data_IF_655847766179
#
_entry.id   IF_655847766179
#
_cell.length_a   1.000
_cell.length_b   1.000
_cell.length_c   1.000
_cell.angle_alpha   90.00
_cell.angle_beta   90.00
_cell.angle_gamma   90.00
#
_symmetry.space_group_name_H-M   'P 1'
#
loop_
_entity.id
_entity.type
_entity.pdbx_description
1 polymer ?
#
# COMPACT_ATOMS: atom_id res chain seq x y z
N UNK A 1 -23.02 -13.62 4.43
CA UNK A 1 -23.12 -12.36 3.74
C UNK A 1 -23.31 -11.87 2.48
N UNK A 2 -24.23 -11.13 2.06
CA UNK A 2 -24.48 -10.56 0.49
C UNK A 2 -23.01 -10.86 0.10
N UNK A 3 -22.65 -11.33 -1.18
CA UNK A 3 -21.77 -11.14 -2.38
C UNK A 3 -21.11 -9.55 -2.29
N UNK A 4 -21.89 -8.79 -2.19
CA UNK A 4 -21.42 -7.25 -2.68
C UNK A 4 -20.70 -6.70 -1.15
N UNK A 5 -21.36 -7.20 0.09
CA UNK A 5 -21.07 -7.11 1.87
C UNK A 5 -19.41 -7.36 1.74
N UNK A 6 -19.18 -8.83 1.52
CA UNK A 6 -17.55 -9.47 1.31
C UNK A 6 -16.62 -8.73 0.42
N UNK A 7 -17.10 -7.71 -0.69
CA UNK A 7 -16.13 -7.54 -1.91
C UNK A 7 -16.06 -5.90 -1.29
N UNK A 8 -16.92 -5.17 -0.38
CA UNK A 8 -17.10 -4.00 0.19
C UNK A 8 -15.66 -4.09 1.89
N UNK A 9 -16.14 -4.96 2.46
CA UNK A 9 -15.10 -5.58 3.34
C UNK A 9 -13.69 -5.96 2.60
N UNK A 10 -13.32 -6.67 1.60
CA UNK A 10 -12.48 -7.16 0.62
C UNK A 10 -11.86 -5.34 0.67
N UNK A 11 -12.00 -4.34 0.07
CA UNK A 11 -11.59 -3.11 -0.21
C UNK A 11 -11.13 -2.31 0.96
N UNK A 12 -12.04 -2.38 1.56
CA UNK A 12 -12.10 -1.68 2.57
C UNK A 12 -10.70 -2.03 3.58
N UNK A 13 -10.35 -3.22 3.85
CA UNK A 13 -9.00 -3.77 4.31
C UNK A 13 -7.90 -3.75 3.28
N UNK A 14 -8.01 -3.74 1.53
CA UNK A 14 -6.96 -3.35 1.15
C UNK A 14 -6.42 -1.58 0.87
N UNK A 15 -7.71 -0.91 1.37
CA UNK A 15 -7.75 0.16 1.60
C UNK A 15 -6.45 0.69 2.99
N UNK A 16 -6.94 0.20 3.73
CA UNK A 16 -6.13 0.03 5.05
C UNK A 16 -4.83 -0.14 5.51
N UNK A 17 -4.80 -1.52 4.39
CA UNK A 17 -3.38 -2.06 3.90
C UNK A 17 -2.25 -0.75 3.68
N UNK A 18 -3.00 -0.23 2.14
CA UNK A 18 -2.41 0.57 1.83
C UNK A 18 -2.04 2.05 2.46
N UNK A 19 -2.76 2.32 3.47
CA UNK A 19 -2.56 3.47 4.56
C UNK A 19 -1.20 3.19 5.37
N UNK A 20 -1.37 1.74 5.62
CA UNK A 20 -0.54 1.11 6.70
C UNK A 20 0.77 1.30 6.25
N UNK A 21 0.99 0.77 5.05
CA UNK A 21 2.63 0.60 3.75
C UNK A 21 2.95 2.37 3.83
N UNK A 22 1.82 3.24 3.61
CA UNK A 22 2.34 5.39 3.37
C UNK A 22 2.90 5.42 4.51
N UNK A 23 2.46 4.87 5.96
CA UNK A 23 2.52 5.45 7.02
C UNK A 23 4.17 4.40 7.45
N UNK A 24 4.50 3.52 6.61
CA UNK A 24 5.79 2.61 7.04
C UNK A 24 6.69 3.72 6.22
N UNK A 25 6.42 3.76 5.23
CA UNK A 25 6.94 4.64 4.08
C UNK A 25 7.69 5.96 4.80
N UNK A 26 6.84 6.92 5.34
CA UNK A 26 6.65 7.90 5.76
C UNK A 26 7.83 7.82 7.52
N UNK A 27 7.73 6.37 7.91
CA UNK A 27 8.66 6.51 9.09
C UNK A 27 10.02 5.73 8.54
N UNK A 28 10.55 5.45 7.46
CA UNK A 28 11.65 5.15 6.56
C UNK A 28 12.50 6.11 6.35
N UNK A 29 11.42 7.61 5.68
CA UNK A 29 11.96 8.76 5.20
C UNK A 29 12.02 9.35 6.61
N UNK A 30 11.37 9.40 7.55
CA UNK A 30 11.52 10.60 8.61
C UNK A 30 12.81 10.01 9.52
N UNK A 31 13.09 8.50 9.27
CA UNK A 31 14.53 8.37 9.98
C UNK A 31 15.46 8.54 9.49
N UNK A 32 15.62 8.18 8.18
CA UNK A 32 16.80 8.83 7.26
C UNK A 32 17.00 10.65 7.18
N UNK A 33 15.55 11.17 7.97
CA UNK A 33 16.15 12.45 8.07
C UNK A 33 16.73 13.00 9.22
N UNK A 34 16.76 12.07 10.36
CA UNK A 34 17.00 12.52 11.77
C UNK A 34 18.56 11.94 12.06
N UNK A 35 18.87 10.77 11.10
CA UNK A 35 20.29 10.36 11.12
C UNK A 35 21.20 10.69 10.07
N UNK A 36 20.66 12.11 9.39
CA UNK A 36 21.08 12.37 7.64
C UNK A 36 22.90 12.45 7.85
N UNK A 37 23.30 13.21 9.04
CA UNK A 37 24.44 13.56 9.32
C UNK A 37 25.72 12.13 9.64
N UNK A 38 24.64 11.49 9.88
CA UNK A 38 25.74 10.18 10.35
C UNK A 38 25.37 9.15 10.13
N UNK A 39 24.70 8.81 8.89
CA UNK A 39 24.45 8.07 8.11
C UNK A 39 25.06 7.46 6.52
N UNK A 40 25.51 6.70 6.93
CA UNK A 40 26.91 5.78 6.02
C UNK A 40 26.01 5.78 4.37
N UNK A 41 26.70 5.78 3.44
CA UNK A 41 26.28 5.16 1.98
C UNK A 41 25.63 4.08 2.25
N UNK A 42 25.80 3.36 3.31
CA UNK A 42 25.63 1.85 3.14
C UNK A 42 23.37 1.84 3.61
N UNK A 43 23.75 3.05 4.69
CA UNK A 43 22.06 2.80 5.53
C UNK A 43 21.60 3.94 4.00
N UNK A 44 21.86 4.62 3.18
CA UNK A 44 21.07 5.21 2.23
C UNK A 44 20.52 4.32 0.99
N UNK A 45 21.83 3.43 1.02
CA UNK A 45 21.34 2.31 -0.24
C UNK A 45 20.14 1.46 0.20
N UNK A 46 20.07 1.11 1.66
CA UNK A 46 19.23 0.65 1.84
C UNK A 46 18.29 0.97 2.48
N UNK A 47 18.12 1.93 2.59
CA UNK A 47 16.43 3.25 2.88
C UNK A 47 15.48 2.84 1.29
N UNK A 48 17.05 3.33 0.50
CA UNK A 48 16.37 3.62 -1.26
C UNK A 48 15.80 2.20 -1.60
N UNK A 49 16.46 1.10 -1.20
CA UNK A 49 15.83 -0.26 -1.37
C UNK A 49 14.13 -0.20 -0.30
N UNK A 50 14.65 -0.23 0.48
CA UNK A 50 13.23 -0.30 1.19
C UNK A 50 11.94 0.77 0.74
N UNK A 51 12.00 1.67 0.23
CA UNK A 51 11.77 2.65 -0.61
C UNK A 51 10.75 2.47 -2.03
N UNK A 52 11.55 1.75 -2.74
CA UNK A 52 11.56 0.62 -3.65
C UNK A 52 10.24 -0.24 -3.91
N UNK A 53 10.92 -1.63 -2.34
CA UNK A 53 10.29 -2.57 -2.12
C UNK A 53 8.74 -1.63 -1.85
N UNK A 54 8.42 -1.24 -0.91
CA UNK A 54 7.59 -0.93 -0.32
C UNK A 54 6.44 0.01 -1.55
N UNK A 55 6.91 0.94 -2.20
CA UNK A 55 6.30 1.45 -3.37
C UNK A 55 5.93 0.34 -4.22
N UNK A 56 6.61 -0.91 -4.13
CA UNK A 56 6.34 -1.85 -5.34
C UNK A 56 5.05 -2.69 -4.94
N UNK A 57 5.33 -2.59 -3.41
CA UNK A 57 3.58 -3.71 -3.01
C UNK A 57 2.52 -2.61 -2.88
N UNK A 58 2.55 -1.29 -3.01
CA UNK A 58 1.79 -0.01 -2.80
C UNK A 58 1.19 -0.42 -4.11
N UNK A 59 1.92 -0.49 -4.90
CA UNK A 59 1.29 -0.54 -6.60
C UNK A 59 0.65 -1.76 -6.68
N UNK A 60 1.03 -2.52 -6.25
CA UNK A 60 0.41 -4.05 -6.20
C UNK A 60 -0.85 -4.38 -5.96
N UNK A 61 -0.70 -3.58 -4.59
CA UNK A 61 -2.54 -3.48 -3.68
C UNK A 61 -3.33 -2.59 -4.23
N UNK A 62 -3.12 -1.22 -4.95
CA UNK A 62 -3.63 -0.53 -6.05
C UNK A 62 -4.22 -1.30 -7.13
N UNK A 63 -3.49 -2.11 -7.80
CA UNK A 63 -4.10 -2.82 -9.05
C UNK A 63 -5.10 -3.77 -8.51
N UNK A 64 -4.63 -4.70 -6.91
CA UNK A 64 -6.10 -5.58 -6.37
C UNK A 64 -7.27 -4.75 -6.58
N UNK A 65 -7.21 -3.27 -5.41
CA UNK A 65 -8.18 -2.72 -5.53
C UNK A 65 -9.05 -2.48 -6.91
N UNK A 66 -8.17 -1.90 -7.78
CA UNK A 66 -9.18 -2.26 -8.96
C UNK A 66 -10.28 -3.43 -9.36
N UNK A 67 -9.22 -4.76 -9.45
CA UNK A 67 -9.93 -5.43 -9.87
C UNK A 67 -11.26 -5.60 -8.40
N UNK A 68 -11.36 -5.79 -7.55
CA UNK A 68 -11.99 -6.13 -6.82
C UNK A 68 -13.17 -4.84 -6.93
N UNK A 69 -12.54 -3.56 -7.50
CA UNK A 69 -13.87 -2.37 -7.52
C UNK A 69 -14.45 -3.04 -8.81
N UNK A 70 -13.85 -3.58 -9.80
CA UNK A 70 -14.52 -3.73 -10.92
C UNK A 70 -15.53 -5.14 -11.03
N UNK A 71 -14.81 -5.82 -10.01
CA UNK A 71 -15.88 -7.13 -9.54
C UNK A 71 -17.10 -6.73 -8.70
N UNK A 72 -16.95 -5.89 -7.99
CA UNK A 72 -18.27 -4.85 -7.30
C UNK A 72 -18.82 -4.02 -8.17
N UNK A 73 -18.96 -4.07 -9.47
CA UNK A 73 -19.47 -2.68 -10.59
C UNK A 73 -20.07 -3.76 -11.37
N UNK A 74 -19.46 -4.83 -11.95
CA UNK A 74 -19.93 -6.06 -12.49
C UNK A 74 -20.92 -6.63 -11.93
N UNK A 75 -21.22 -6.63 -10.60
CA UNK A 75 -22.27 -7.56 -10.17
C UNK A 75 -23.12 -6.56 -9.94
N UNK A 76 -23.47 -5.31 -9.84
CA UNK A 76 -24.32 -4.03 -9.46
C UNK A 76 -24.45 -4.19 -11.17
N UNK A 77 -24.12 -4.24 -12.11
CA UNK A 77 -25.10 -4.05 -13.24
C UNK A 77 -26.19 -5.30 -13.89
N UNK A 78 -25.45 -6.62 -13.20
CA UNK A 78 -26.47 -7.42 -13.48
C UNK A 78 -27.67 -7.84 -12.46
N UNK A 79 -27.91 -7.03 -11.65
CA UNK A 79 -29.18 -6.68 -11.12
C UNK A 79 -30.26 -5.54 -11.67
#
# INVERSE_FOLDING_TARGET
MSKNEGLKADIDFLKSLIIFFLTALFGVVGWIVTIRQKAQIADILLVGVAIVVLSAIISLLFKKIREKIKELTNLKERK
#
